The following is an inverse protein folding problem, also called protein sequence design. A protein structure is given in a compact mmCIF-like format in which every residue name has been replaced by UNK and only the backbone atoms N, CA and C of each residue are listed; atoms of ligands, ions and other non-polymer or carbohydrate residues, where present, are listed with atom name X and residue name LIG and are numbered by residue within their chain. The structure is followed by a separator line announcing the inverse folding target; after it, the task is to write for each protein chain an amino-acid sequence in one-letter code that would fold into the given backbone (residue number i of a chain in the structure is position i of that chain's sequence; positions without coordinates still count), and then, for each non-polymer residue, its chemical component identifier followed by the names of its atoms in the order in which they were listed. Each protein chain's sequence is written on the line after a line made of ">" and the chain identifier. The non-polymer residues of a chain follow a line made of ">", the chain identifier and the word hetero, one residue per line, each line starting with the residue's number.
data_IF_538891582232
#
_entry.id   IF_538891582232
#
_cell.length_a   1.000
_cell.length_b   1.000
_cell.length_c   1.000
_cell.angle_alpha   90.00
_cell.angle_beta   90.00
_cell.angle_gamma   90.00
#
_symmetry.space_group_name_H-M   'P 1'
#
loop_
_entity.id
_entity.type
_entity.pdbx_description
1 polymer ?
#
# COMPACT_ATOMS: atom_id res chain seq x y z
N UNK A 1 7.26 -29.71 17.62
CA UNK A 1 7.07 -28.39 16.75
C UNK A 1 7.05 -28.41 15.12
N UNK A 2 6.07 -28.19 15.21
CA UNK A 2 5.11 -28.26 13.68
C UNK A 2 5.79 -27.37 13.31
N UNK A 3 6.36 -28.02 11.99
CA UNK A 3 6.56 -26.50 10.36
C UNK A 3 5.37 -25.34 10.85
N UNK A 4 5.63 -24.16 10.32
CA UNK A 4 4.83 -23.77 10.14
C UNK A 4 4.14 -24.11 8.63
N UNK A 5 2.75 -24.33 9.07
CA UNK A 5 1.91 -24.63 8.07
C UNK A 5 1.59 -24.37 7.15
N UNK A 6 2.25 -24.69 5.66
CA UNK A 6 2.16 -25.01 4.62
C UNK A 6 0.42 -24.89 4.08
N UNK A 7 -0.22 -23.55 3.72
CA UNK A 7 -1.46 -23.61 2.72
C UNK A 7 -2.08 -22.24 3.17
N UNK A 8 -3.35 -22.17 2.83
CA UNK A 8 -4.17 -20.81 2.78
C UNK A 8 -3.71 -20.09 3.92
N UNK A 9 -4.01 -20.40 4.52
CA UNK A 9 -4.02 -20.18 6.54
C UNK A 9 -2.93 -18.88 6.31
N UNK A 10 -1.48 -19.82 6.07
CA UNK A 10 -0.53 -19.19 5.95
C UNK A 10 0.09 -18.09 5.02
N UNK A 11 -0.20 -18.47 4.05
CA UNK A 11 -0.21 -17.15 3.36
C UNK A 11 -1.14 -16.09 3.68
N UNK A 12 -2.54 -16.49 4.22
CA UNK A 12 -3.20 -15.24 4.21
C UNK A 12 -2.68 -14.11 6.11
N UNK A 13 -2.39 -15.25 6.73
CA UNK A 13 -1.40 -14.82 7.83
C UNK A 13 0.08 -13.66 7.39
N UNK A 14 0.21 -14.19 6.37
CA UNK A 14 1.61 -12.87 5.71
C UNK A 14 0.82 -11.92 5.50
N UNK A 15 -0.31 -12.42 4.14
CA UNK A 15 -0.83 -10.92 3.92
C UNK A 15 -1.19 -10.04 4.77
N UNK A 16 -1.79 -10.32 5.92
CA UNK A 16 -2.50 -10.04 6.66
C UNK A 16 -1.34 -9.31 8.07
N UNK A 17 -0.41 -9.43 7.70
CA UNK A 17 0.51 -8.18 8.23
C UNK A 17 0.75 -6.68 7.29
N UNK A 18 0.13 -6.54 6.13
CA UNK A 18 -0.17 -5.29 5.30
C UNK A 18 -1.12 -4.18 6.21
N UNK A 19 -1.84 -5.27 7.32
CA UNK A 19 -3.04 -4.23 7.96
C UNK A 19 -2.05 -3.49 9.56
N UNK A 20 -0.53 -3.65 9.23
CA UNK A 20 0.21 -3.56 9.98
C UNK A 20 1.29 -2.98 10.05
N UNK A 21 1.48 -3.23 8.10
CA UNK A 21 2.68 -1.62 7.50
C UNK A 21 1.97 -0.65 7.61
N UNK A 22 2.09 0.70 7.75
CA UNK A 22 1.92 1.79 7.97
C UNK A 22 2.81 2.86 6.37
N UNK A 23 1.55 3.29 5.98
CA UNK A 23 2.42 3.94 4.71
C UNK A 23 3.69 4.86 5.29
N UNK A 24 5.21 4.71 4.85
CA UNK A 24 6.19 5.06 4.88
C UNK A 24 6.40 6.64 4.72
N UNK A 25 5.55 7.00 3.84
CA UNK A 25 5.62 8.64 3.58
C UNK A 25 5.02 9.47 4.56
N UNK A 26 4.03 9.02 5.38
CA UNK A 26 3.56 9.80 5.91
C UNK A 26 3.67 9.81 7.21
N UNK A 27 4.39 8.96 7.69
CA UNK A 27 5.22 9.04 8.88
C UNK A 27 6.24 9.96 8.60
N UNK A 28 6.92 9.85 7.70
CA UNK A 28 8.16 11.14 7.36
C UNK A 28 7.90 12.66 7.73
N UNK A 29 6.15 12.77 6.95
CA UNK A 29 6.01 14.02 6.79
C UNK A 29 5.22 14.12 8.59
N UNK A 30 5.44 13.59 9.50
CA UNK A 30 5.54 13.90 10.79
C UNK A 30 3.70 13.82 10.75
N UNK A 31 3.15 12.90 10.04
CA UNK A 31 1.50 12.68 10.50
C UNK A 31 1.83 11.01 11.23
N UNK A 32 1.32 11.44 12.22
CA UNK A 32 1.52 10.56 13.76
C UNK A 32 1.66 10.81 15.11
N UNK A 33 1.80 10.00 16.13
CA UNK A 33 1.90 10.65 17.27
C UNK A 33 3.25 11.48 18.25
N UNK A 34 3.34 12.52 18.69
CA UNK A 34 4.08 13.20 18.15
C UNK A 34 5.89 12.63 18.42
N UNK A 35 6.75 12.69 17.70
CA UNK A 35 8.01 12.40 17.27
C UNK A 35 9.24 13.64 18.06
N UNK A 36 10.09 13.32 18.56
CA UNK A 36 11.39 13.68 18.83
C UNK A 36 12.37 13.44 17.43
N UNK A 37 13.00 14.57 17.95
CA UNK A 37 14.28 14.51 16.17
C UNK A 37 14.83 13.05 16.09
N UNK A 38 15.00 13.08 15.46
CA UNK A 38 16.37 11.58 15.26
C UNK A 38 16.04 10.30 15.62
N UNK A 39 14.75 9.88 16.45
CA UNK A 39 14.06 8.33 16.07
C UNK A 39 14.51 7.72 14.77
N UNK A 40 14.72 6.19 14.73
CA UNK A 40 14.35 6.02 13.50
C UNK A 40 13.51 4.76 13.82
N UNK A 41 12.58 4.62 13.17
CA UNK A 41 11.39 4.06 13.20
C UNK A 41 11.50 2.29 12.57
N UNK A 42 11.47 1.60 13.30
CA UNK A 42 11.61 0.54 12.63
C UNK A 42 10.72 0.09 11.74
N UNK A 43 11.16 -1.07 10.74
CA UNK A 43 10.10 -1.50 9.55
C UNK A 43 8.72 -1.82 9.65
N UNK A 44 8.87 -2.43 11.12
CA UNK A 44 7.68 -3.00 11.56
C UNK A 44 7.02 -2.31 13.36
N UNK A 45 6.33 -1.43 13.23
CA UNK A 45 6.19 -0.98 14.80
C UNK A 45 4.68 -1.42 15.20
N UNK A 46 4.35 -2.22 15.94
CA UNK A 46 2.91 -2.71 16.37
C UNK A 46 2.63 -0.99 16.77
N UNK A 47 0.92 -1.06 16.79
CA UNK A 47 -0.11 -0.19 16.81
C UNK A 47 0.03 -0.06 18.90
N UNK A 48 0.45 1.24 18.86
CA UNK A 48 -0.15 1.00 20.69
C UNK A 48 -1.57 0.97 21.10
N UNK A 49 -2.07 0.58 21.75
CA UNK A 49 -3.26 0.12 22.31
C UNK A 49 -3.71 1.56 22.40
N UNK A 50 -5.25 1.48 22.08
CA UNK A 50 -6.00 2.12 21.59
C UNK A 50 -6.30 3.35 23.06
N UNK A 51 -5.53 4.24 23.90
CA UNK A 51 -5.66 4.98 24.62
C UNK A 51 -6.06 6.28 24.25
N UNK A 52 -7.48 6.83 24.70
CA UNK A 52 -8.34 7.84 24.40
C UNK A 52 -7.52 9.70 24.21
N UNK A 53 -6.65 9.73 23.41
CA UNK A 53 -5.93 10.80 23.05
C UNK A 53 -6.75 11.65 21.75
N UNK A 54 -7.16 12.42 21.52
CA UNK A 54 -8.06 12.86 20.32
C UNK A 54 -7.19 13.72 19.48
N UNK A 55 -6.02 13.23 19.41
CA UNK A 55 -4.76 14.45 18.38
C UNK A 55 -3.91 13.34 18.04
N UNK A 56 -3.65 11.98 18.07
CA UNK A 56 -2.96 11.39 16.91
C UNK A 56 -3.81 10.61 15.55
N UNK A 57 -3.69 11.59 14.44
CA UNK A 57 -3.96 11.24 13.34
C UNK A 57 -3.85 9.58 12.98
N UNK A 58 -4.37 8.61 12.89
CA UNK A 58 -4.24 7.32 12.55
C UNK A 58 -3.44 7.08 11.11
N UNK A 59 -2.24 6.95 11.04
CA UNK A 59 -1.68 6.47 9.89
C UNK A 59 -2.62 5.43 8.65
N UNK A 60 -2.78 5.77 7.62
CA UNK A 60 -3.22 4.03 6.68
C UNK A 60 -2.04 3.30 7.02
N UNK A 61 -2.82 2.07 6.44
CA UNK A 61 -2.23 0.64 6.38
C UNK A 61 -1.86 0.54 5.07
N UNK A 62 -0.62 -0.29 4.27
CA UNK A 62 -0.75 -0.62 2.92
C UNK A 62 -2.00 -1.10 2.39
N UNK A 63 -2.58 -2.01 3.36
CA UNK A 63 -4.21 -2.68 3.29
C UNK A 63 -5.01 -1.22 3.04
N UNK A 64 -5.08 -0.42 3.85
CA UNK A 64 -5.81 0.67 3.67
C UNK A 64 -5.99 1.28 2.43
N UNK A 65 -4.85 1.56 2.00
CA UNK A 65 -4.39 1.99 1.02
C UNK A 65 -5.07 1.20 -0.71
N UNK A 66 -4.50 -0.20 -0.81
CA UNK A 66 -4.80 -0.91 -2.03
C UNK A 66 -6.08 -1.38 -2.11
N UNK A 67 -7.14 -1.14 -0.90
CA UNK A 67 -8.83 -1.42 -0.48
C UNK A 67 -9.35 -0.23 -1.31
N UNK A 68 -8.85 0.95 -1.01
CA UNK A 68 -9.35 2.34 -1.39
C UNK A 68 -9.63 2.51 -3.31
N UNK A 69 -8.08 2.05 -3.53
CA UNK A 69 -7.35 2.08 -4.83
C UNK A 69 -8.64 0.88 -5.40
N UNK A 70 -8.83 -0.37 -4.90
CA UNK A 70 -9.23 -1.22 -5.65
C UNK A 70 -10.84 -0.87 -5.82
N UNK A 71 -11.30 0.08 -4.40
CA UNK A 71 -13.00 0.50 -5.40
C UNK A 71 -12.76 1.89 -5.96
N UNK A 72 -11.72 2.97 -6.39
CA UNK A 72 -11.70 3.37 -7.30
C UNK A 72 -11.44 2.80 -8.79
N UNK A 73 -10.58 1.48 -8.97
CA UNK A 73 -10.97 0.95 -10.24
C UNK A 73 -12.22 0.41 -10.50
N UNK A 74 -12.86 -0.38 -9.41
CA UNK A 74 -14.56 -0.85 -9.55
C UNK A 74 -15.55 0.56 -9.84
N UNK A 75 -15.17 1.63 -9.65
CA UNK A 75 -16.16 2.65 -9.64
C UNK A 75 -15.64 3.66 -11.41
N UNK A 76 -14.42 3.01 -11.78
CA UNK A 76 -14.47 3.53 -13.14
C UNK A 76 -15.15 3.08 -13.96
N UNK A 77 -15.79 1.78 -13.91
CA UNK A 77 -16.96 1.32 -14.51
C UNK A 77 -18.03 2.23 -15.05
N UNK A 78 -18.50 3.22 -14.29
CA UNK A 78 -19.18 4.28 -14.35
C UNK A 78 -18.49 5.57 -14.49
N UNK A 79 -17.32 6.30 -14.83
CA UNK A 79 -17.09 7.04 -14.71
C UNK A 79 -17.24 7.25 -16.37
N UNK A 80 -18.27 8.65 -16.44
CA UNK A 80 -17.88 9.27 -18.30
C UNK A 80 -16.64 9.03 -19.07
N UNK A 81 -16.28 8.26 -19.69
CA UNK A 81 -15.21 8.36 -20.47
C UNK A 81 -15.09 7.41 -21.59
N UNK A 82 -15.09 7.04 -23.00
CA UNK A 82 -14.12 6.49 -24.16
C UNK A 82 -13.30 5.31 -23.17
N UNK A 83 -12.61 5.52 -21.90
CA UNK A 83 -11.46 4.82 -21.78
C UNK A 83 -12.22 3.54 -21.02
N UNK A 84 -13.46 3.81 -20.95
CA UNK A 84 -13.89 2.15 -20.43
C UNK A 84 -13.41 0.83 -21.75
N UNK A 85 -13.81 0.84 -22.87
CA UNK A 85 -12.98 0.42 -24.01
C UNK A 85 -12.03 -0.07 -24.02
N UNK A 86 -11.15 -0.02 -23.43
CA UNK A 86 -9.68 0.06 -23.53
C UNK A 86 -8.74 -1.28 -22.33
N UNK A 87 -9.66 -1.02 -21.25
CA UNK A 87 -8.92 -1.97 -19.64
C UNK A 87 -9.90 -2.74 -19.38
N UNK A 88 -9.27 -4.08 -18.92
CA UNK A 88 -10.15 -5.09 -18.36
C UNK A 88 -9.76 -4.58 -16.77
N UNK A 89 -11.37 -4.18 -16.53
CA UNK A 89 -11.44 -3.57 -14.97
C UNK A 89 -11.27 -4.60 -14.09
N UNK A 90 -11.61 -5.85 -13.99
CA UNK A 90 -11.72 -7.16 -13.03
C UNK A 90 -9.91 -7.50 -13.24
N UNK A 91 -9.56 -7.15 -13.88
CA UNK A 91 -7.89 -7.27 -14.29
C UNK A 91 -7.61 -5.91 -13.02
N UNK A 92 -7.96 -4.77 -13.84
CA UNK A 92 -7.11 -3.08 -12.81
C UNK A 92 -7.48 -4.09 -11.22
N UNK A 93 -8.48 -4.30 -10.86
CA UNK A 93 -9.39 -4.50 -9.25
C UNK A 93 -7.86 -5.36 -8.84
N UNK A 94 -8.13 -6.89 -9.32
CA UNK A 94 -7.06 -7.69 -9.10
C UNK A 94 -5.70 -7.37 -9.06
N UNK A 95 -5.29 -6.18 -9.76
CA UNK A 95 -3.36 -5.63 -9.88
C UNK A 95 -3.49 -4.62 -8.65
N UNK A 96 -4.97 -4.05 -8.33
CA UNK A 96 -4.61 -3.07 -7.40
C UNK A 96 -4.59 -3.99 -5.94
N UNK A 97 -5.22 -4.68 -5.70
CA UNK A 97 -5.64 -5.57 -4.47
C UNK A 97 -3.95 -6.50 -4.50
N UNK A 98 -3.22 -6.46 -4.86
CA UNK A 98 -2.14 -6.68 -5.02
C UNK A 98 -0.66 -6.80 -5.02
N UNK A 99 -0.38 -5.31 -5.58
CA UNK A 99 0.43 -4.58 -6.30
C UNK A 99 1.76 -3.92 -5.46
N UNK A 100 1.06 -4.07 -4.23
CA UNK A 100 1.94 -4.08 -2.55
C UNK A 100 2.17 -5.17 -1.95
N UNK A 101 1.40 -6.44 -2.50
CA UNK A 101 1.51 -7.15 -1.55
C UNK A 101 2.77 -7.69 -0.80
N UNK A 102 3.54 -7.51 -1.51
CA UNK A 102 5.56 -8.06 -1.06
C UNK A 102 5.57 -6.99 -0.38
N UNK A 103 4.90 -5.98 0.24
CA UNK A 103 5.17 -5.30 1.43
C UNK A 103 4.92 -5.77 2.75
N UNK A 104 3.78 -7.04 2.82
CA UNK A 104 3.62 -7.92 3.60
C UNK A 104 5.00 -8.28 4.39
N UNK A 105 5.96 -8.47 3.71
CA UNK A 105 7.33 -9.04 4.01
C UNK A 105 8.18 -7.73 3.99
N UNK A 106 8.74 -7.23 3.14
CA UNK A 106 10.09 -6.00 2.73
C UNK A 106 9.38 -4.83 2.94
N UNK A 107 8.35 -4.48 3.63
CA UNK A 107 7.93 -3.31 4.23
C UNK A 107 7.44 -2.37 3.42
N UNK A 108 7.00 -1.32 3.35
CA UNK A 108 6.81 -0.33 2.68
C UNK A 108 8.09 0.70 2.30
N UNK A 109 9.05 0.33 1.42
CA UNK A 109 10.30 1.02 0.74
C UNK A 109 10.15 2.17 0.04
N UNK A 110 10.78 3.48 0.29
CA UNK A 110 10.61 4.91 -0.59
C UNK A 110 11.73 4.87 -0.53
N UNK A 111 11.63 6.17 -1.55
CA UNK A 111 12.44 6.68 -2.19
C UNK A 111 13.68 7.35 -1.56
N UNK A 112 13.30 7.62 -0.25
CA UNK A 112 14.22 8.58 0.68
C UNK A 112 14.85 7.17 1.79
N UNK A 113 14.45 5.78 1.93
CA UNK A 113 15.18 4.61 2.15
C UNK A 113 16.42 4.73 1.82
N UNK A 114 17.29 5.35 0.60
CA UNK A 114 18.15 4.54 0.11
C UNK A 114 18.90 3.52 -0.56
N UNK A 115 17.38 2.69 -0.74
CA UNK A 115 17.76 1.71 -1.53
C UNK A 115 17.41 1.76 -3.15
N UNK A 116 18.50 1.56 -3.94
CA UNK A 116 17.78 1.50 -5.36
C UNK A 116 16.52 0.59 -5.74
N UNK A 117 16.62 1.04 -7.10
CA UNK A 117 15.27 0.47 -7.47
C UNK A 117 15.41 -0.92 -7.97
N UNK A 118 16.47 -1.21 -8.08
CA UNK A 118 17.18 -2.67 -8.69
C UNK A 118 16.78 -3.41 -7.05
N UNK A 119 17.56 -2.92 -5.94
CA UNK A 119 17.30 -3.76 -4.64
C UNK A 119 16.12 -3.55 -4.26
N UNK A 120 15.52 -2.39 -4.69
CA UNK A 120 13.84 -2.38 -4.26
C UNK A 120 13.00 -3.96 -4.83
N UNK A 121 13.39 -4.05 -5.97
CA UNK A 121 12.86 -5.07 -6.97
C UNK A 121 12.78 -6.50 -6.70
N UNK A 122 14.18 -6.22 -5.82
CA UNK A 122 15.05 -8.09 -5.35
C UNK A 122 14.15 -8.37 -4.11
N UNK A 123 14.14 -6.74 -2.69
CA UNK A 123 13.44 -7.61 -1.86
C UNK A 123 12.30 -7.93 -2.12
N UNK A 124 11.21 -7.06 -3.12
CA UNK A 124 10.12 -7.35 -3.01
C UNK A 124 9.56 -8.87 -3.96
N UNK A 125 10.56 -9.07 -5.03
CA UNK A 125 10.78 -10.64 -5.36
C UNK A 125 10.90 -11.50 -4.44
N UNK A 126 11.83 -11.71 -3.50
CA UNK A 126 12.22 -12.56 -2.29
C UNK A 126 10.70 -12.02 -1.51
N UNK A 127 10.25 -11.46 -1.06
CA UNK A 127 8.78 -11.31 -0.56
C UNK A 127 8.02 -12.56 -0.92
N UNK A 128 7.90 -12.53 -2.66
CA UNK A 128 6.84 -12.80 -3.40
C UNK A 128 7.10 -14.79 -2.87
N UNK A 129 8.58 -14.62 -3.13
CA UNK A 129 8.79 -15.79 -3.22
C UNK A 129 8.84 -16.77 -1.97
N UNK A 130 8.95 -16.15 -0.88
CA UNK A 130 8.45 -15.94 0.15
C UNK A 130 6.68 -16.50 0.62
N UNK A 131 6.12 -15.78 0.23
CA UNK A 131 4.49 -15.83 -0.04
C UNK A 131 3.92 -17.28 -0.98
N UNK A 132 4.49 -17.63 -2.12
CA UNK A 132 4.00 -18.43 -2.85
C UNK A 132 4.61 -19.80 -2.39
N UNK A 133 5.48 -19.77 -1.43
CA UNK A 133 6.37 -21.01 -1.02
C UNK A 133 5.40 -21.49 0.33
N UNK A 134 4.67 -20.12 0.97
CA UNK A 134 3.60 -20.30 2.57
C UNK A 134 2.32 -20.89 1.48
N UNK A 135 2.07 -20.48 0.85
CA UNK A 135 1.00 -21.34 -0.27
C UNK A 135 0.13 -22.74 -0.47
N UNK A 136 1.49 -22.98 -0.86
CA UNK A 136 1.53 -25.06 -1.20
C UNK A 136 1.21 -24.83 -2.25
N UNK A 137 1.60 -25.78 -2.92
CA UNK A 137 1.51 -26.48 -3.99
C UNK A 137 0.28 -26.47 -5.17
N UNK A 138 -1.04 -26.87 -4.06
CA UNK A 138 -2.24 -27.18 -4.82
C UNK A 138 -2.52 -25.69 -5.19
N UNK A 139 -1.99 -24.31 -4.72
CA UNK A 139 -2.67 -22.86 -5.20
C UNK A 139 -2.02 -22.56 -6.11
N UNK A 140 -0.58 -23.30 -6.83
CA UNK A 140 0.28 -22.28 -7.57
C UNK A 140 0.12 -21.92 -8.46
N UNK A 141 -1.10 -22.31 -9.47
CA UNK A 141 -2.27 -20.98 -10.39
C UNK A 141 -2.30 -20.04 -10.01
N UNK A 142 -3.10 -20.01 -8.69
CA UNK A 142 -3.52 -19.03 -8.17
C UNK A 142 -1.92 -17.69 -7.44
N UNK A 143 -0.93 -18.42 -7.39
CA UNK A 143 0.12 -17.30 -7.05
C UNK A 143 0.64 -17.26 -8.48
N UNK A 144 0.53 -17.90 -9.37
CA UNK A 144 1.48 -17.74 -11.04
C UNK A 144 0.33 -16.28 -11.02
N UNK A 145 -0.91 -16.10 -10.88
CA UNK A 145 -1.54 -15.05 -11.31
C UNK A 145 -1.21 -13.83 -10.65
N UNK A 146 -1.12 -14.09 -9.24
CA UNK A 146 -0.61 -12.56 -8.39
C UNK A 146 1.02 -12.30 -8.89
N UNK A 147 1.81 -12.96 -9.05
CA UNK A 147 3.24 -12.79 -9.74
C UNK A 147 2.79 -12.45 -10.96
N UNK A 148 2.20 -12.46 -11.45
CA UNK A 148 1.87 -11.73 -13.12
C UNK A 148 1.28 -10.57 -13.06
N UNK A 149 0.17 -10.48 -12.40
CA UNK A 149 0.06 -9.10 -12.24
C UNK A 149 0.80 -8.34 -11.55
N UNK A 150 1.51 -8.72 -10.28
CA UNK A 150 2.55 -7.83 -9.80
C UNK A 150 3.77 -7.60 -10.90
N UNK A 151 4.24 -8.25 -11.75
CA UNK A 151 5.43 -8.45 -12.78
C UNK A 151 4.52 -7.22 -13.98
N UNK A 152 3.54 -7.61 -14.12
CA UNK A 152 2.64 -6.01 -15.18
C UNK A 152 2.39 -4.77 -14.55
N UNK A 153 1.70 -4.66 -13.57
CA UNK A 153 1.99 -3.40 -12.65
C UNK A 153 3.30 -3.08 -12.58
N UNK A 154 4.59 -3.62 -12.50
CA UNK A 154 5.91 -3.41 -12.13
C UNK A 154 6.23 -2.99 -13.82
N UNK A 155 6.20 -3.34 -14.81
CA UNK A 155 6.51 -2.85 -15.90
C UNK A 155 6.02 -1.77 -16.35
N UNK A 156 4.81 -1.46 -16.20
CA UNK A 156 3.93 -0.14 -16.41
C UNK A 156 3.53 -0.12 -17.67
N UNK A 157 3.20 -0.89 -18.85
CA UNK A 157 3.59 -0.86 -20.15
C UNK A 157 2.32 -1.11 -20.41
N UNK A 158 1.19 -2.23 -19.60
CA UNK A 158 -0.48 -2.45 -20.48
C UNK A 158 -1.05 -1.24 -19.66
N UNK A 159 -2.22 -0.66 -20.58
CA UNK A 159 -3.32 -0.09 -20.19
C UNK A 159 -3.80 -0.52 -18.76
N UNK A 160 -3.47 -1.16 -18.74
CA UNK A 160 -4.38 -1.63 -17.10
C UNK A 160 -3.00 -1.15 -15.83
N UNK A 161 -2.36 -1.33 -16.10
CA UNK A 161 -1.23 -0.90 -15.20
C UNK A 161 -0.36 -0.09 -15.17
N UNK A 162 -0.63 0.87 -16.54
CA UNK A 162 -0.89 2.65 -16.25
C UNK A 162 -2.06 2.99 -15.60
N UNK A 163 -3.14 2.55 -15.63
CA UNK A 163 -4.65 3.31 -14.85
C UNK A 163 -4.05 2.95 -13.78
N UNK A 164 -3.34 1.86 -13.41
CA UNK A 164 -3.36 1.13 -11.78
C UNK A 164 -2.60 2.13 -10.87
N UNK A 165 -1.26 2.44 -11.70
CA UNK A 165 -0.52 3.27 -11.49
C UNK A 165 -0.95 4.98 -11.19
N UNK A 166 -1.86 5.05 -11.78
CA UNK A 166 -1.87 6.97 -11.71
C UNK A 166 -3.62 6.40 -10.68
N UNK A 167 -3.79 5.32 -10.35
CA UNK A 167 -4.67 5.70 -8.92
C UNK A 167 -4.03 5.51 -8.03
N UNK A 168 -3.06 4.73 -7.95
CA UNK A 168 -2.06 4.70 -6.77
C UNK A 168 -1.28 6.26 -6.57
N UNK A 169 -1.06 7.11 -7.11
CA UNK A 169 -0.33 8.68 -7.12
C UNK A 169 -1.68 9.71 -6.59
N UNK A 170 -3.30 9.48 -7.26
CA UNK A 170 -4.36 9.67 -7.15
C UNK A 170 -4.67 9.53 -5.96
N UNK A 171 -4.76 8.11 -4.89
CA UNK A 171 -4.98 7.90 -3.69
C UNK A 171 -4.28 8.38 -3.02
N UNK A 172 -3.19 8.50 -3.17
CA UNK A 172 -1.55 8.90 -2.43
C UNK A 172 -1.94 10.60 -1.81
N UNK A 173 -2.51 11.49 -3.02
CA UNK A 173 -2.93 13.07 -3.07
C UNK A 173 -4.34 13.06 -1.99
N UNK A 174 -5.35 12.19 -2.18
CA UNK A 174 -6.29 11.78 -1.62
C UNK A 174 -5.70 11.11 0.00
N UNK A 175 -5.12 10.71 0.12
CA UNK A 175 -4.81 10.02 1.17
C UNK A 175 -4.12 11.07 2.35
N UNK A 176 -3.59 12.32 1.75
CA UNK A 176 -3.37 13.44 2.45
C UNK A 176 -4.20 13.53 3.89
N UNK A 177 -3.69 13.14 5.27
CA UNK A 177 -4.48 13.33 6.28
C UNK A 177 -4.77 15.19 6.04
N UNK A 178 -6.19 15.31 6.85
CA UNK A 178 -6.28 16.67 6.67
C UNK A 178 -5.69 17.81 7.58
N UNK A 179 -4.75 17.15 8.77
CA UNK A 179 -3.80 17.73 9.44
C UNK A 179 -2.63 18.68 8.64
N UNK A 180 -2.15 18.04 7.11
CA UNK A 180 -1.21 18.44 6.43
C UNK A 180 -1.65 19.09 5.48
N UNK A 181 -3.13 20.04 5.72
CA UNK A 181 -3.51 20.83 4.58
C UNK A 181 -3.29 22.26 5.80
N UNK A 182 -2.18 22.50 5.33
CA UNK A 182 -1.76 23.86 5.93
C UNK A 182 -3.02 24.96 5.96
N UNK A 183 -3.99 25.07 7.23
CA UNK A 183 -5.17 25.91 7.07
C UNK A 183 -4.19 27.60 6.95
N UNK A 184 -5.13 28.14 6.21
CA UNK A 184 -4.39 29.47 6.08
C UNK A 184 -4.91 30.52 7.21
N UNK A 185 -3.63 31.46 6.99
CA UNK A 185 -3.91 31.71 9.07
C UNK A 185 -5.14 32.77 9.25
N UNK A 186 -5.73 32.53 10.25
CA UNK A 186 -7.18 33.41 10.59
C UNK A 186 -6.51 34.67 10.12
N UNK A 187 -7.73 36.13 9.27
CA UNK A 187 -7.20 37.10 8.75
C UNK A 187 -7.62 38.33 10.18
N UNK A 188 -5.93 38.75 9.91
CA UNK A 188 -5.36 39.69 11.35
C UNK A 188 -6.97 40.45 11.81
N UNK A 189 -6.88 40.30 12.75
CA UNK A 189 -8.05 41.56 13.38
C UNK A 189 -8.26 42.89 12.59
N UNK A 190 -9.09 43.21 12.33
CA UNK A 190 -9.08 44.56 12.01
C UNK A 190 -8.91 45.45 12.86
N UNK A 191 -8.28 46.84 12.56
CA UNK A 191 -8.31 47.92 13.26
C UNK A 191 -9.61 48.66 14.14
N UNK A 192 -9.01 48.35 15.28
CA UNK A 192 -10.03 48.85 16.68
C UNK A 192 -10.95 50.26 16.38
#
# INVERSE_FOLDING_TARGET
>A
MTSPGKGPIAFLQLVGKLKHVRRSGWIRSGVGPGRAPGEVVPRFTPSPPTSGHLGSQRIESVSDHMHRMSVMALLMAWAPSSAQALVDRDKCIRMALVHDIAESIAGDITPHDGVSNEDKHQLELDALITLGNSLGEEYQDAFSEILSLWNEYEAGESPEAILVKDLDKLEMLYAIPLGCIATPPPPAPGPR
#
